data_IF_237175187856
#
_entry.id   IF_237175187856
#
_cell.length_a   1.000
_cell.length_b   1.000
_cell.length_c   1.000
_cell.angle_alpha   90.00
_cell.angle_beta   90.00
_cell.angle_gamma   90.00
#
_symmetry.space_group_name_H-M   'P 1'
#
loop_
_entity.id
_entity.type
_entity.pdbx_description
1 polymer ?
#
# COMPACT_ATOMS: atom_id res chain seq x y z
N UNK A 1 7.85 22.03 17.80
CA UNK A 1 8.96 22.91 18.59
C UNK A 1 10.17 22.88 16.91
N UNK A 2 10.27 23.81 16.60
CA UNK A 2 11.51 23.29 15.60
C UNK A 2 12.87 23.45 16.38
N UNK A 3 13.34 22.12 15.48
CA UNK A 3 14.66 21.53 15.52
C UNK A 3 15.92 23.06 15.43
N UNK A 4 16.57 22.70 16.31
CA UNK A 4 17.69 23.39 16.34
C UNK A 4 18.72 24.21 15.73
N UNK A 5 18.94 22.68 14.94
CA UNK A 5 19.47 23.20 13.47
C UNK A 5 19.42 23.30 12.22
N UNK A 6 17.98 23.41 11.76
CA UNK A 6 17.58 23.93 10.60
C UNK A 6 17.34 22.92 9.98
N UNK A 7 17.38 21.76 10.17
CA UNK A 7 17.71 20.21 9.67
C UNK A 7 16.08 19.90 8.64
N UNK A 8 15.93 19.95 7.68
CA UNK A 8 15.13 19.50 7.26
C UNK A 8 14.65 17.84 7.35
N UNK A 9 13.22 17.38 7.65
CA UNK A 9 12.46 16.19 8.42
C UNK A 9 13.16 15.38 7.62
N UNK A 10 13.38 14.44 7.57
CA UNK A 10 13.59 13.07 7.13
C UNK A 10 12.15 12.64 6.82
N UNK A 11 11.99 11.79 5.58
CA UNK A 11 10.62 11.21 5.21
C UNK A 11 10.75 9.92 4.03
N UNK A 12 10.35 9.35 4.82
CA UNK A 12 10.69 7.86 4.32
C UNK A 12 9.57 6.88 3.38
N UNK A 13 10.04 6.95 2.53
CA UNK A 13 8.63 5.97 1.48
C UNK A 13 8.79 4.70 1.53
N UNK A 14 8.25 3.81 1.85
CA UNK A 14 8.57 2.29 2.33
C UNK A 14 7.29 1.68 0.90
N UNK A 15 7.99 0.93 -0.16
CA UNK A 15 7.60 0.10 -1.07
C UNK A 15 6.77 -1.32 -0.49
N UNK A 16 5.90 -1.96 -1.58
CA UNK A 16 5.23 -2.89 -0.95
C UNK A 16 5.67 -4.05 -0.44
N UNK A 17 5.29 -4.37 0.78
CA UNK A 17 5.74 -5.78 1.47
C UNK A 17 5.27 -6.84 0.75
N UNK A 18 4.22 -7.39 0.60
CA UNK A 18 3.66 -8.63 -0.04
C UNK A 18 3.89 -9.31 1.07
N UNK A 19 3.88 -9.47 2.19
CA UNK A 19 3.53 -10.47 3.38
C UNK A 19 4.89 -10.96 3.57
N UNK A 20 6.21 -9.96 3.09
CA UNK A 20 8.03 -10.90 3.67
C UNK A 20 8.12 -10.12 4.46
N UNK A 21 7.92 -10.48 5.61
CA UNK A 21 8.50 -9.79 6.95
C UNK A 21 9.80 -9.80 6.92
N UNK A 22 10.88 -10.97 6.50
CA UNK A 22 12.46 -11.10 6.53
C UNK A 22 12.61 -9.75 5.55
N UNK A 23 11.95 -9.56 4.27
CA UNK A 23 12.51 -7.93 3.61
C UNK A 23 12.25 -6.83 4.51
N UNK A 24 10.86 -6.83 5.01
CA UNK A 24 10.53 -5.33 5.90
C UNK A 24 11.71 -5.46 7.10
N UNK A 25 11.91 -6.44 8.20
CA UNK A 25 12.82 -6.60 8.96
C UNK A 25 14.55 -5.97 8.36
N UNK A 26 14.56 -6.80 7.39
CA UNK A 26 16.01 -6.15 7.25
C UNK A 26 16.09 -4.60 6.63
N UNK A 27 15.23 -3.82 5.86
CA UNK A 27 15.13 -3.02 5.28
C UNK A 27 14.89 -2.09 6.26
N UNK A 28 14.25 -2.28 7.35
CA UNK A 28 13.91 -1.21 8.59
C UNK A 28 15.46 -1.29 9.25
N UNK A 29 15.86 -2.53 9.58
CA UNK A 29 17.67 -2.71 9.97
C UNK A 29 18.48 -1.34 9.28
N UNK A 30 18.63 -1.82 8.13
CA UNK A 30 19.19 -0.94 7.39
C UNK A 30 18.80 0.79 7.08
N UNK A 31 17.48 0.87 6.85
CA UNK A 31 17.51 2.29 7.35
C UNK A 31 18.03 2.80 8.64
N UNK A 32 17.72 2.14 9.26
CA UNK A 32 18.44 2.30 11.15
C UNK A 32 20.03 2.68 10.99
N UNK A 33 20.08 1.83 9.91
CA UNK A 33 22.03 1.82 10.38
C UNK A 33 22.24 3.13 9.35
N UNK A 34 21.50 3.46 8.00
CA UNK A 34 21.81 3.78 6.94
C UNK A 34 21.56 5.67 7.30
N UNK A 35 21.01 5.84 8.18
CA UNK A 35 19.94 7.37 8.10
C UNK A 35 20.46 7.60 9.65
N UNK A 36 20.83 8.86 9.88
CA UNK A 36 21.73 9.47 11.38
C UNK A 36 20.17 9.33 12.59
N UNK A 37 21.01 8.83 13.51
CA UNK A 37 19.89 8.31 14.83
C UNK A 37 18.76 9.34 14.88
N UNK A 38 19.18 10.62 14.83
CA UNK A 38 18.09 12.03 15.59
C UNK A 38 17.22 11.76 13.83
N UNK A 39 17.70 12.07 13.23
CA UNK A 39 16.93 12.06 12.09
C UNK A 39 15.63 11.19 11.70
N UNK A 40 16.54 9.72 12.35
CA UNK A 40 15.44 8.70 12.07
C UNK A 40 14.57 8.62 12.90
N UNK A 41 14.97 9.03 14.37
CA UNK A 41 13.85 9.20 15.45
C UNK A 41 12.33 10.06 15.28
N UNK A 42 12.63 11.02 14.80
CA UNK A 42 12.15 12.02 13.90
C UNK A 42 11.15 11.91 12.85
N UNK A 43 11.34 11.07 11.66
CA UNK A 43 11.23 10.80 10.75
C UNK A 43 9.52 10.92 10.37
N UNK A 44 9.13 11.18 9.36
CA UNK A 44 7.72 10.70 8.71
C UNK A 44 7.87 9.70 7.77
N UNK A 45 7.63 8.35 8.20
CA UNK A 45 7.51 6.74 7.44
C UNK A 45 6.83 6.75 7.07
N UNK A 46 6.33 6.71 5.59
CA UNK A 46 5.16 6.27 4.54
C UNK A 46 5.14 4.69 4.45
N UNK A 47 4.29 3.82 4.50
CA UNK A 47 4.04 2.54 4.09
C UNK A 47 3.36 2.84 3.02
N UNK A 48 3.66 2.76 1.24
CA UNK A 48 3.03 2.50 0.37
C UNK A 48 1.71 1.78 0.36
N UNK A 49 1.20 0.89 0.69
CA UNK A 49 0.61 -0.39 0.47
C UNK A 49 0.89 -1.44 0.42
N UNK A 50 0.01 -2.46 0.12
CA UNK A 50 0.51 -3.74 -0.15
C UNK A 50 1.29 -5.04 0.55
N UNK A 51 0.20 -4.49 1.80
CA UNK A 51 1.09 -5.54 3.25
C UNK A 51 1.04 -7.05 2.88
N UNK A 52 -0.26 -7.11 2.40
CA UNK A 52 -0.47 -8.94 2.02
C UNK A 52 -0.41 -9.47 0.97
N UNK A 53 -0.69 -10.84 0.99
CA UNK A 53 -0.56 -11.49 -0.25
C UNK A 53 0.75 -11.38 -1.06
N UNK A 54 0.78 -12.45 -2.25
CA UNK A 54 1.88 -13.42 -2.33
C UNK A 54 2.98 -13.93 -1.44
N UNK A 55 3.43 -13.37 -0.70
CA UNK A 55 4.68 -13.52 0.34
C UNK A 55 3.75 -14.27 1.41
N UNK A 56 4.26 -15.29 2.47
CA UNK A 56 4.17 -15.99 3.45
C UNK A 56 3.47 -15.53 4.51
N UNK A 57 3.96 -14.26 5.00
CA UNK A 57 3.54 -14.00 6.82
C UNK A 57 3.02 -12.84 6.87
N UNK A 58 2.14 -12.06 5.99
CA UNK A 58 0.97 -11.17 6.30
C UNK A 58 0.98 -10.83 7.50
N UNK A 59 0.41 -12.00 8.10
CA UNK A 59 0.08 -11.65 10.12
C UNK A 59 1.49 -10.97 10.59
N UNK A 60 2.24 -11.51 10.38
CA UNK A 60 3.45 -10.93 11.04
C UNK A 60 4.53 -9.61 10.48
N UNK A 61 3.51 -9.34 9.27
CA UNK A 61 3.89 -8.31 8.58
C UNK A 61 3.25 -6.85 9.24
N UNK A 62 1.85 -7.67 9.49
CA UNK A 62 0.63 -6.32 10.18
C UNK A 62 1.11 -6.73 11.65
N UNK A 63 1.63 -7.27 12.34
CA UNK A 63 2.13 -7.03 13.83
C UNK A 63 3.42 -6.00 13.82
N UNK A 64 4.13 -6.50 13.18
CA UNK A 64 5.40 -5.56 13.26
C UNK A 64 4.72 -3.67 12.49
N UNK A 65 4.18 -3.83 11.66
CA UNK A 65 2.91 -2.33 11.51
C UNK A 65 2.38 -1.85 12.62
N UNK A 66 1.99 -2.32 13.00
CA UNK A 66 1.30 -2.07 14.60
C UNK A 66 1.71 -1.85 15.85
N UNK A 67 3.26 -2.66 15.67
CA UNK A 67 4.13 -1.66 16.83
C UNK A 67 4.88 -1.16 16.50
N UNK A 68 5.19 -0.71 15.29
CA UNK A 68 6.02 0.87 14.78
C UNK A 68 5.55 1.61 15.58
N UNK A 69 4.99 2.21 16.02
CA UNK A 69 4.23 3.55 16.57
C UNK A 69 4.70 4.10 17.88
N UNK A 70 4.35 2.34 18.71
CA UNK A 70 4.44 2.12 19.90
C UNK A 70 6.14 1.98 20.05
N UNK A 71 7.15 1.61 19.30
CA UNK A 71 8.41 1.06 19.37
C UNK A 71 9.45 2.82 18.94
N UNK A 72 8.28 3.49 18.13
CA UNK A 72 9.56 5.16 17.55
C UNK A 72 8.42 6.17 17.96
N UNK A 73 8.12 6.45 19.04
CA UNK A 73 7.06 7.12 19.01
C UNK A 73 7.04 8.55 18.63
N UNK A 74 8.89 9.16 18.77
CA UNK A 74 8.73 10.37 17.79
C UNK A 74 8.58 10.67 16.46
N UNK A 75 8.51 9.34 15.73
CA UNK A 75 8.14 9.22 13.97
C UNK A 75 6.86 9.19 14.06
N UNK A 76 6.42 9.83 12.76
CA UNK A 76 5.09 9.87 12.01
C UNK A 76 4.91 8.71 11.29
N UNK A 77 4.12 8.21 11.58
CA UNK A 77 4.03 6.60 10.47
C UNK A 77 2.51 7.48 10.10
N UNK A 78 2.64 6.50 8.59
CA UNK A 78 1.01 6.52 7.51
C UNK A 78 1.12 5.70 6.89
N UNK A 79 0.17 4.96 7.18
CA UNK A 79 -0.05 3.95 6.57
C UNK A 79 -1.20 4.06 5.19
N UNK A 80 -0.68 3.52 4.01
CA UNK A 80 -1.58 4.24 2.61
C UNK A 80 -2.44 2.53 2.46
N UNK A 81 -3.48 2.60 2.31
CA UNK A 81 -4.36 1.21 1.77
C UNK A 81 -3.86 1.14 0.53
N UNK A 82 -2.85 -0.26 0.34
CA UNK A 82 -3.15 -0.88 -1.31
C UNK A 82 -4.32 -1.23 -1.98
N UNK A 83 -4.53 -1.93 -3.01
CA UNK A 83 -5.53 -2.15 -3.51
C UNK A 83 -5.82 -4.27 -3.02
N UNK A 84 -4.74 -4.19 -2.21
CA UNK A 84 -4.78 -5.55 -1.97
C UNK A 84 -5.09 -5.25 -0.36
N UNK A 85 -4.84 -4.20 0.92
CA UNK A 85 -5.56 -4.10 2.13
C UNK A 85 -6.89 -3.70 1.66
N UNK A 86 -7.29 -3.37 0.24
CA UNK A 86 -8.62 -2.69 0.26
C UNK A 86 -9.49 -3.80 0.10
N UNK A 87 -8.81 -4.87 -0.88
CA UNK A 87 -9.77 -6.54 -1.15
C UNK A 87 -10.01 -7.26 -0.12
N UNK A 88 -8.99 -7.03 1.04
CA UNK A 88 -8.62 -8.15 2.16
C UNK A 88 -9.56 -7.48 3.34
N UNK A 89 -9.44 -5.99 3.31
CA UNK A 89 -10.35 -5.28 4.44
C UNK A 89 -12.24 -5.95 4.17
N UNK A 90 -12.18 -5.60 2.89
CA UNK A 90 -13.31 -5.88 1.93
C UNK A 90 -13.94 -7.49 2.12
N UNK A 91 -13.12 -7.99 2.19
CA UNK A 91 -13.73 -9.77 2.43
C UNK A 91 -13.40 -10.00 4.16
N UNK A 92 -12.95 -9.43 4.91
CA UNK A 92 -13.48 -9.43 6.25
C UNK A 92 -14.50 -8.44 6.89
N UNK A 93 -14.95 -7.34 6.03
CA UNK A 93 -15.88 -6.85 6.72
C UNK A 93 -15.80 -5.35 7.04
N UNK A 94 -14.75 -5.35 7.23
CA UNK A 94 -14.00 -3.79 8.30
C UNK A 94 -14.14 -2.51 7.15
N UNK A 95 -14.20 -2.58 5.96
CA UNK A 95 -14.30 -1.11 5.08
C UNK A 95 -15.51 -0.20 5.76
N UNK A 96 -15.22 0.76 6.00
CA UNK A 96 -15.54 2.14 6.84
C UNK A 96 -16.17 2.70 5.22
N UNK A 97 -17.46 2.96 5.59
CA UNK A 97 -18.68 3.65 5.02
C UNK A 97 -19.96 2.70 4.79
N UNK A 98 -21.02 3.26 4.13
CA UNK A 98 -21.96 2.54 3.46
C UNK A 98 -21.59 2.39 1.78
N UNK A 99 -22.25 1.24 1.71
CA UNK A 99 -22.27 0.99 -0.05
C UNK A 99 -23.23 -0.13 -0.25
N UNK A 100 -23.53 -0.03 -1.41
CA UNK A 100 -24.26 -1.20 -1.99
C UNK A 100 -24.04 -2.30 -2.42
N UNK A 101 -23.59 -3.52 -2.01
CA UNK A 101 -22.66 -4.00 -2.38
C UNK A 101 -23.05 -4.97 -3.50
N UNK A 102 -24.13 -4.79 -4.26
CA UNK A 102 -24.72 -5.29 -5.66
C UNK A 102 -23.89 -4.27 -6.62
N UNK A 103 -24.16 -2.76 -6.33
CA UNK A 103 -24.18 -2.03 -7.01
C UNK A 103 -22.08 -1.94 -7.66
N UNK A 104 -21.26 -2.56 -6.82
CA UNK A 104 -20.39 -2.35 -6.62
C UNK A 104 -19.92 -3.75 -8.03
N UNK A 105 -20.30 -4.70 -8.13
CA UNK A 105 -20.24 -5.46 -9.22
C UNK A 105 -20.62 -5.28 -10.18
N UNK A 106 -21.85 -4.99 -10.66
CA UNK A 106 -22.53 -4.42 -11.53
C UNK A 106 -21.51 -4.53 -13.14
N UNK A 107 -20.75 -3.71 -13.10
CA UNK A 107 -19.42 -3.15 -13.87
C UNK A 107 -19.00 -4.49 -14.25
N UNK A 108 -18.86 -5.35 -13.58
CA UNK A 108 -17.59 -6.62 -13.72
C UNK A 108 -18.06 -8.02 -13.63
N UNK A 109 -19.71 -7.85 -13.91
CA UNK A 109 -20.33 -9.06 -13.64
C UNK A 109 -20.20 -10.35 -14.63
N UNK A 110 -19.43 -9.58 -15.56
CA UNK A 110 -18.72 -10.76 -16.98
C UNK A 110 -17.55 -11.34 -16.19
N UNK A 111 -17.07 -10.92 -15.12
CA UNK A 111 -16.02 -11.53 -14.88
C UNK A 111 -16.28 -12.35 -14.03
N UNK A 112 -17.65 -12.80 -13.55
CA UNK A 112 -17.57 -13.58 -12.30
C UNK A 112 -17.02 -15.15 -12.25
N UNK A 113 -17.22 -15.09 -13.44
CA UNK A 113 -17.12 -17.24 -13.61
C UNK A 113 -15.68 -17.03 -13.84
N UNK A 114 -15.11 -16.03 -14.68
CA UNK A 114 -13.45 -16.01 -15.21
C UNK A 114 -12.52 -15.85 -14.04
N UNK A 115 -13.10 -14.86 -13.22
CA UNK A 115 -12.30 -14.88 -11.66
C UNK A 115 -12.60 -15.56 -10.62
N UNK A 116 -13.60 -16.28 -11.01
CA UNK A 116 -14.08 -17.40 -9.60
C UNK A 116 -14.40 -16.76 -8.34
N UNK A 117 -15.23 -15.68 -8.47
CA UNK A 117 -15.56 -14.60 -7.24
C UNK A 117 -15.91 -15.29 -6.22
N UNK A 118 -15.72 -15.10 -4.85
CA UNK A 118 -16.21 -15.67 -3.84
C UNK A 118 -18.21 -15.63 -3.84
N UNK A 119 -18.40 -16.87 -3.39
CA UNK A 119 -19.96 -17.00 -3.33
C UNK A 119 -20.07 -17.96 -1.66
N UNK A 120 -19.25 -17.90 -0.67
CA UNK A 120 -19.40 -18.56 0.82
C UNK A 120 -20.15 -17.38 1.45
N UNK A 121 -19.97 -17.85 2.66
CA UNK A 121 -20.73 -16.81 4.28
C UNK A 121 -20.77 -15.42 3.56
N UNK A 122 -21.40 -14.83 3.78
CA UNK A 122 -21.56 -13.40 3.72
C UNK A 122 -21.37 -12.66 2.31
N UNK A 123 -21.35 -13.26 1.29
CA UNK A 123 -20.86 -12.71 -0.02
C UNK A 123 -21.89 -11.65 -0.29
N UNK A 124 -22.93 -11.76 0.05
CA UNK A 124 -24.09 -10.82 -0.76
C UNK A 124 -24.26 -9.62 -0.02
N UNK A 125 -23.61 -8.98 1.51
CA UNK A 125 -22.78 -7.89 1.61
C UNK A 125 -21.40 -7.33 1.15
N UNK A 126 -20.51 -8.01 0.31
CA UNK A 126 -19.18 -8.17 0.32
C UNK A 126 -19.06 -7.01 -1.07
N UNK A 127 -18.02 -6.00 -0.76
CA UNK A 127 -17.87 -5.59 -1.59
C UNK A 127 -16.84 -6.71 -3.12
N UNK A 128 -17.46 -5.65 -4.44
CA UNK A 128 -16.63 -6.21 -5.19
C UNK A 128 -15.51 -7.16 -5.04
N UNK A 129 -14.38 -6.48 -5.07
CA UNK A 129 -12.96 -6.42 -4.29
C UNK A 129 -12.29 -7.69 -3.65
N UNK A 130 -13.60 -7.59 -2.57
CA UNK A 130 -13.41 -8.76 -1.64
C UNK A 130 -13.65 -9.99 -2.26
N UNK A 131 -14.63 -10.13 -2.99
CA UNK A 131 -15.34 -11.25 -3.88
C UNK A 131 -14.14 -11.68 -4.70
N UNK A 132 -13.47 -10.75 -5.71
CA UNK A 132 -12.22 -11.46 -6.47
C UNK A 132 -11.20 -11.51 -5.10
N UNK A 133 -10.83 -11.04 -4.34
CA UNK A 133 -10.13 -11.78 -3.54
C UNK A 133 -9.91 -12.69 -2.77
N UNK A 134 -10.95 -12.98 -2.51
CA UNK A 134 -11.47 -14.41 -1.19
C UNK A 134 -11.68 -15.35 -2.71
N UNK A 135 -12.38 -14.95 -4.12
CA UNK A 135 -12.39 -16.22 -4.63
C UNK A 135 -11.38 -16.97 -5.55
N UNK A 136 -11.59 -18.11 -6.48
CA UNK A 136 -11.12 -19.26 -6.52
C UNK A 136 -10.56 -18.88 -8.44
N UNK A 137 -9.32 -18.09 -8.56
CA UNK A 137 -8.68 -18.34 -9.55
C UNK A 137 -8.35 -19.50 -10.93
N UNK A 138 -9.19 -20.10 -11.46
CA UNK A 138 -8.27 -21.53 -12.26
C UNK A 138 -7.50 -21.74 -12.75
N UNK A 139 -6.39 -22.52 -12.69
CA UNK A 139 -5.44 -22.01 -13.36
C UNK A 139 -5.30 -22.76 -15.20
N UNK A 140 -6.43 -23.31 -15.02
CA UNK A 140 -6.88 -23.60 -16.81
C UNK A 140 -6.71 -22.14 -17.57
N UNK A 141 -6.16 -21.10 -17.15
CA UNK A 141 -6.10 -19.66 -17.90
C UNK A 141 -4.68 -19.45 -17.84
N UNK A 142 -4.08 -20.10 -17.13
CA UNK A 142 -1.91 -20.15 -17.97
C UNK A 142 -1.37 -19.08 -17.20
N UNK A 143 -2.06 -18.52 -16.01
CA UNK A 143 -1.69 -17.80 -15.19
C UNK A 143 -1.50 -18.62 -13.66
N UNK A 144 -0.29 -18.74 -13.68
CA UNK A 144 0.02 -19.18 -11.89
C UNK A 144 -0.30 -18.18 -10.85
N UNK A 145 -1.32 -18.17 -10.36
CA UNK A 145 -1.94 -17.38 -9.54
C UNK A 145 -2.23 -18.27 -7.91
N UNK A 146 -1.68 -17.77 -6.58
CA UNK A 146 -1.50 -18.62 -5.50
C UNK A 146 -3.32 -18.06 -5.39
N UNK A 147 -4.02 -19.16 -5.73
CA UNK A 147 -5.63 -19.38 -5.06
C UNK A 147 -6.52 -17.77 -5.56
N UNK A 148 -6.34 -16.54 -5.73
CA UNK A 148 -6.98 -15.71 -6.38
C UNK A 148 -6.16 -15.05 -7.20
N UNK A 149 -6.33 -14.05 -8.23
CA UNK A 149 -5.82 -13.02 -9.06
C UNK A 149 -5.10 -12.19 -8.31
N UNK A 150 -5.58 -12.04 -6.85
CA UNK A 150 -4.47 -11.36 -6.30
C UNK A 150 -3.42 -12.05 -4.95
N UNK A 151 -3.42 -13.22 -5.40
CA UNK A 151 -2.54 -14.34 -4.82
C UNK A 151 -2.69 -13.91 -3.06
N UNK A 152 -3.88 -14.35 -2.82
CA UNK A 152 -4.28 -14.37 -1.38
C UNK A 152 -4.11 -15.07 -0.66
N UNK A 153 -4.06 -16.14 -1.31
CA UNK A 153 -4.08 -17.95 -0.52
C UNK A 153 -2.76 -17.75 0.49
N UNK A 154 -1.66 -17.30 0.35
CA UNK A 154 -0.64 -17.07 1.22
C UNK A 154 -0.73 -16.07 2.82
N UNK A 155 -1.97 -15.46 2.35
CA UNK A 155 -2.53 -14.35 3.19
C UNK A 155 -3.48 -14.96 4.20
N UNK A 156 -4.38 -15.97 4.18
CA UNK A 156 -4.86 -16.95 4.51
C UNK A 156 -3.89 -18.25 5.12
N UNK A 157 -3.55 -18.75 4.88
CA UNK A 157 -2.70 -19.46 5.15
C UNK A 157 -1.73 -18.49 6.63
N UNK A 158 -1.19 -17.48 6.44
CA UNK A 158 -0.97 -16.65 7.74
C UNK A 158 -1.37 -16.68 8.82
N UNK A 159 -2.79 -16.81 8.98
CA UNK A 159 -3.75 -16.87 9.19
C UNK A 159 -4.02 -18.18 9.57
N UNK A 160 -3.46 -19.48 9.68
CA UNK A 160 -4.07 -20.40 9.74
C UNK A 160 -5.50 -20.93 9.31
N UNK A 161 -5.46 -20.45 7.94
CA UNK A 161 -6.76 -20.60 7.67
C UNK A 161 -6.58 -21.24 5.99
N UNK A 162 -7.18 -21.99 5.54
CA UNK A 162 -7.04 -22.59 3.79
C UNK A 162 -8.21 -21.10 3.13
N UNK A 163 -6.95 -21.12 2.28
CA UNK A 163 -7.35 -20.19 1.15
C UNK A 163 -9.25 -20.07 0.79
N UNK A 164 -9.71 -19.18 0.64
CA UNK A 164 -11.63 -18.77 0.61
C UNK A 164 -12.39 -19.41 1.73
N UNK A 165 -11.75 -19.34 2.80
CA UNK A 165 -12.34 -20.08 3.82
C UNK A 165 -13.08 -18.66 4.76
N UNK A 166 -14.19 -18.79 5.18
CA UNK A 166 -15.05 -17.36 5.98
C UNK A 166 -14.78 -17.58 7.41
N UNK A 167 -13.50 -18.28 7.77
CA UNK A 167 -13.38 -18.65 9.06
C UNK A 167 -12.27 -17.53 9.29
N UNK A 168 -11.73 -17.14 8.09
CA UNK A 168 -10.53 -15.73 8.19
C UNK A 168 -10.87 -15.05 8.93
N UNK A 169 -12.75 -13.97 8.83
CA UNK A 169 -13.34 -13.11 9.24
C UNK A 169 -13.05 -13.09 11.08
N UNK A 170 -13.22 -14.61 11.60
CA UNK A 170 -13.09 -15.11 12.54
C UNK A 170 -11.85 -15.28 13.22
N UNK A 171 -10.93 -15.15 12.12
CA UNK A 171 -9.56 -15.30 13.27
C UNK A 171 -8.40 -14.50 13.09
N UNK A 172 -9.14 -13.63 12.01
CA UNK A 172 -8.11 -12.40 11.70
C UNK A 172 -8.54 -11.18 13.36
N UNK A 173 -7.27 -11.24 14.15
CA UNK A 173 -6.94 -10.19 15.32
C UNK A 173 -7.71 -8.82 15.15
N UNK A 174 -9.07 -8.51 16.04
CA UNK A 174 -9.11 -7.12 16.50
C UNK A 174 -8.13 -5.98 16.04
N UNK A 175 -6.78 -5.92 16.56
CA UNK A 175 -6.09 -5.36 16.38
C UNK A 175 -6.18 -4.96 14.98
N UNK A 176 -6.03 -6.18 13.94
CA UNK A 176 -5.67 -6.10 12.34
C UNK A 176 -6.48 -5.73 12.05
N UNK A 177 -8.00 -5.72 12.04
CA UNK A 177 -9.29 -5.55 11.58
C UNK A 177 -8.91 -4.15 11.55
N UNK A 178 -8.65 -3.74 12.94
CA UNK A 178 -8.48 -2.30 13.43
C UNK A 178 -7.61 -1.75 12.49
N UNK A 179 -6.35 -2.04 12.52
CA UNK A 179 -5.40 -1.86 11.43
C UNK A 179 -5.81 -1.43 9.92
N UNK A 180 -6.36 -2.22 9.22
CA UNK A 180 -6.86 -2.38 7.87
C UNK A 180 -7.70 -1.37 7.91
N UNK A 181 -8.94 -1.21 8.90
CA UNK A 181 -10.06 -0.10 8.93
C UNK A 181 -9.12 1.21 8.75
N UNK A 182 -8.05 1.69 9.54
CA UNK A 182 -8.09 2.82 9.54
C UNK A 182 -6.62 3.05 8.52
N UNK A 183 -6.42 2.30 7.59
CA UNK A 183 -5.71 2.97 6.48
C UNK A 183 -6.01 3.39 5.70
N UNK A 184 -5.04 4.84 5.20
CA UNK A 184 -5.88 6.31 4.42
C UNK A 184 -5.37 5.80 2.71
N UNK A 185 -6.25 6.36 2.29
CA UNK A 185 -6.29 6.04 0.47
C UNK A 185 -5.48 6.54 0.32
N UNK A 186 -5.23 8.00 0.83
CA UNK A 186 -4.02 9.09 0.49
C UNK A 186 -3.60 9.92 1.72
N UNK A 187 -2.11 10.65 1.47
CA UNK A 187 -1.70 11.11 2.60
C UNK A 187 -1.25 12.81 2.16
N UNK A 188 -1.29 13.30 2.46
CA UNK A 188 -0.49 14.80 2.02
C UNK A 188 0.23 15.31 3.58
N UNK A 189 1.62 15.88 3.04
CA UNK A 189 2.86 16.56 3.25
C UNK A 189 2.54 18.28 2.95
N UNK A 190 2.32 19.18 3.66
CA UNK A 190 2.67 20.79 2.94
C UNK A 190 4.19 21.20 2.53
N UNK A 191 4.85 20.30 3.61
CA UNK A 191 6.69 21.07 3.80
C UNK A 191 7.58 19.56 3.32
N UNK A 192 8.05 19.07 2.59
CA UNK A 192 8.88 18.27 2.47
C UNK A 192 10.23 19.03 1.77
N UNK A 193 11.19 18.89 1.90
CA UNK A 193 12.59 18.88 0.99
C UNK A 193 12.94 17.95 0.06
N UNK A 194 13.75 17.81 -1.19
CA UNK A 194 14.26 16.84 -2.08
C UNK A 194 15.09 17.72 -2.42
N UNK A 195 16.37 16.85 -2.72
CA UNK A 195 17.19 16.71 -3.58
C UNK A 195 17.30 16.82 -4.91
N UNK A 196 17.32 17.85 -5.45
CA UNK A 196 16.47 18.31 -7.13
C UNK A 196 18.70 18.38 -7.86
N UNK A 197 18.66 18.32 -8.81
CA UNK A 197 19.78 19.09 -10.17
C UNK A 197 20.15 20.24 -9.36
N UNK A 198 18.94 21.39 -9.12
CA UNK A 198 19.15 22.46 -8.68
C UNK A 198 19.32 23.20 -7.54
N UNK A 199 19.74 21.81 -6.87
CA UNK A 199 19.27 21.90 -4.75
C UNK A 199 18.46 21.66 -4.74
N UNK A 200 17.90 21.98 -2.75
CA UNK A 200 16.84 21.17 -2.29
C UNK A 200 15.57 22.22 -2.30
N UNK A 201 15.03 21.34 -3.12
CA UNK A 201 13.72 22.40 -3.10
C UNK A 201 12.71 21.83 -1.78
N UNK A 202 11.68 22.87 -1.77
CA UNK A 202 10.57 22.52 -0.86
C UNK A 202 9.18 22.31 -1.70
N UNK A 203 8.64 21.03 -1.05
CA UNK A 203 7.48 20.85 -2.02
C UNK A 203 6.62 20.60 -1.23
N UNK A 204 5.37 20.20 -1.69
CA UNK A 204 4.15 19.65 -1.27
C UNK A 204 4.34 18.21 -1.43
N UNK A 205 4.29 17.07 -0.64
CA UNK A 205 4.18 15.57 -1.01
C UNK A 205 2.95 14.78 -0.82
N UNK A 206 2.26 14.10 -2.26
CA UNK A 206 0.72 13.29 -1.79
C UNK A 206 1.62 11.79 -2.08
N UNK A 207 1.03 11.20 -1.14
CA UNK A 207 1.00 9.78 -1.21
C UNK A 207 0.20 9.40 -1.34
N UNK A 208 0.00 8.01 -2.59
CA UNK A 208 -1.22 7.47 -3.21
C UNK A 208 -0.73 6.12 -4.11
N UNK A 209 -1.13 4.99 -3.36
CA UNK A 209 -0.78 4.10 -3.83
C UNK A 209 -0.23 3.57 -4.49
N UNK A 210 -1.26 3.64 -6.26
CA UNK A 210 -1.15 3.82 -7.58
C UNK A 210 -0.52 4.79 -7.76
N UNK A 211 -1.42 6.08 -7.89
CA UNK A 211 -1.18 7.46 -8.58
C UNK A 211 -2.58 8.16 -8.74
N UNK A 212 -2.50 9.36 -9.23
CA UNK A 212 -4.13 10.15 -9.79
C UNK A 212 -4.31 10.11 -11.20
N UNK A 213 -5.11 10.17 -11.63
CA UNK A 213 -5.58 10.05 -13.01
C UNK A 213 -5.51 11.24 -14.04
N UNK A 214 -4.78 11.12 -14.94
CA UNK A 214 -4.45 12.23 -16.16
C UNK A 214 -5.80 12.64 -16.56
N UNK A 215 -5.72 14.00 -16.26
CA UNK A 215 -6.84 14.68 -17.36
C UNK A 215 -8.05 14.58 -16.48
N UNK A 216 -8.04 14.03 -15.05
CA UNK A 216 -9.28 14.59 -13.64
C UNK A 216 -8.57 15.72 -13.37
N UNK A 217 -9.69 16.27 -12.33
CA UNK A 217 -9.45 16.98 -11.52
C UNK A 217 -8.60 16.55 -10.25
N UNK A 218 -7.99 16.63 -9.91
CA UNK A 218 -6.68 15.93 -8.81
C UNK A 218 -7.09 16.43 -8.11
N UNK A 219 -7.83 17.87 -7.30
CA UNK A 219 -8.36 17.84 -5.89
C UNK A 219 -9.56 16.92 -5.85
N UNK A 220 -10.69 16.73 -6.83
CA UNK A 220 -11.80 16.36 -6.87
C UNK A 220 -11.30 14.59 -6.27
N UNK A 221 -10.46 13.82 -7.02
CA UNK A 221 -9.62 12.54 -6.51
C UNK A 221 -9.23 12.55 -5.28
N UNK A 222 -8.49 13.73 -4.82
CA UNK A 222 -8.33 13.54 -3.24
C UNK A 222 -9.03 13.88 -2.30
N UNK A 223 -10.44 14.77 -2.31
CA UNK A 223 -11.52 13.90 -1.80
C UNK A 223 -12.26 12.69 -1.78
N UNK A 224 -12.66 12.43 -2.89
CA UNK A 224 -12.51 11.17 -2.82
C UNK A 224 -12.22 10.29 -2.04
N UNK A 225 -10.46 9.87 -2.46
CA UNK A 225 -9.98 9.49 -1.83
C UNK A 225 -9.77 9.44 0.03
N UNK A 226 -9.74 10.66 0.22
CA UNK A 226 -9.88 11.15 1.71
C UNK A 226 -11.20 10.59 2.49
N UNK A 227 -12.37 10.77 1.46
CA UNK A 227 -13.69 9.92 2.00
C UNK A 227 -13.81 8.22 2.17
N UNK A 228 -12.63 7.72 1.53
CA UNK A 228 -12.54 6.53 1.45
C UNK A 228 -13.73 5.98 1.05
N UNK A 229 -14.26 6.57 -0.03
CA UNK A 229 -15.70 5.87 -0.92
C UNK A 229 -15.39 4.82 -1.95
N UNK A 230 -15.96 4.05 -0.94
CA UNK A 230 -16.19 2.33 -0.91
C UNK A 230 -17.75 1.89 -2.03
N UNK A 231 -17.78 3.18 -2.58
CA UNK A 231 -19.13 2.95 -3.38
C UNK A 231 -18.70 2.55 -4.58
N UNK A 232 -17.67 2.82 -5.12
CA UNK A 232 -16.48 2.73 -6.38
C UNK A 232 -16.10 1.07 -6.55
N UNK A 233 -16.39 0.31 -7.82
CA UNK A 233 -15.83 -0.45 -8.12
C UNK A 233 -14.79 -0.97 -7.79
N UNK A 234 -14.11 0.06 -8.50
CA UNK A 234 -12.57 -0.25 -8.56
C UNK A 234 -11.36 1.59 -8.24
N UNK A 235 -11.33 1.24 -7.27
CA UNK A 235 -10.93 2.88 -6.76
C UNK A 235 -9.35 2.51 -7.30
N UNK A 236 -9.61 3.80 -8.46
CA UNK A 236 -8.28 3.78 -9.58
C UNK A 236 -6.61 4.40 -8.84
N UNK A 237 -7.38 5.22 -8.04
CA UNK A 237 -6.08 5.90 -7.28
C UNK A 237 -5.34 4.65 -6.42
N UNK A 238 -5.86 3.82 -6.03
CA UNK A 238 -5.18 2.00 -6.08
C UNK A 238 -4.98 1.13 -6.76
N UNK A 239 -5.64 1.16 -7.94
CA UNK A 239 -5.34 -0.07 -8.97
C UNK A 239 -4.72 0.67 -10.18
N UNK A 240 -5.03 1.51 -10.44
CA UNK A 240 -4.89 1.95 -11.95
C UNK A 240 -3.19 1.39 -12.00
N UNK A 241 -2.85 1.69 -13.69
CA UNK A 241 -1.78 1.42 -13.90
C UNK A 241 -1.56 2.68 -14.64
N UNK A 242 -1.15 2.17 -16.32
CA UNK A 242 -0.72 3.94 -17.26
C UNK A 242 -1.60 5.30 -16.82
N UNK A 243 -2.54 4.77 -16.62
CA UNK A 243 -3.72 6.19 -16.35
C UNK A 243 -3.69 6.98 -15.58
N UNK A 244 -2.67 6.17 -14.59
CA UNK A 244 -2.02 7.01 -13.09
C UNK A 244 -0.34 6.78 -12.91
N UNK A 245 0.30 6.52 -14.02
CA UNK A 245 1.89 6.79 -14.12
C UNK A 245 2.31 8.13 -13.82
N UNK A 246 1.63 9.37 -14.58
CA UNK A 246 2.28 10.48 -14.64
C UNK A 246 1.52 11.27 -13.68
N UNK A 247 2.37 12.71 -12.86
CA UNK A 247 1.95 12.98 -12.26
C UNK A 247 0.53 13.83 -13.24
N UNK A 248 -0.56 13.79 -12.25
CA UNK A 248 -1.46 15.22 -13.26
C UNK A 248 -1.21 16.72 -12.97
N UNK A 249 -1.27 17.40 -14.62
CA UNK A 249 -0.73 18.42 -14.83
C UNK A 249 -1.10 19.64 -13.74
N UNK A 250 -2.14 19.67 -12.94
CA UNK A 250 -2.59 20.48 -11.97
C UNK A 250 -1.57 20.31 -10.94
N UNK A 251 -0.92 19.44 -10.47
CA UNK A 251 0.02 19.39 -9.42
C UNK A 251 1.64 19.77 -9.96
N UNK A 252 1.93 21.34 -9.86
CA UNK A 252 3.21 21.86 -9.62
C UNK A 252 3.43 21.80 -7.90
N UNK A 253 5.15 21.42 -8.76
CA UNK A 253 5.54 21.58 -7.32
C UNK A 253 5.58 21.08 -6.44
N UNK A 254 4.92 19.68 -6.90
CA UNK A 254 4.33 18.49 -5.54
C UNK A 254 5.18 17.22 -5.92
N UNK A 255 5.33 16.77 -4.80
CA UNK A 255 6.03 14.78 -5.12
C UNK A 255 4.76 14.07 -5.00
N UNK A 256 4.89 13.34 -5.77
CA UNK A 256 3.85 12.20 -5.99
C UNK A 256 4.62 11.12 -5.72
N UNK A 257 4.60 10.38 -4.82
CA UNK A 257 5.07 9.50 -4.58
C UNK A 257 4.00 7.94 -3.96
N UNK A 258 4.63 6.90 -5.11
CA UNK A 258 3.22 5.27 -5.13
C UNK A 258 4.36 4.33 -4.74
N UNK A 259 3.59 3.28 -4.73
CA UNK A 259 3.86 1.75 -4.92
C UNK A 259 3.70 0.77 -6.30
N UNK A 260 2.74 -0.14 -6.17
CA UNK A 260 1.94 -0.89 -7.26
C UNK A 260 2.69 -0.67 -8.41
N UNK A 261 3.32 -0.31 -8.83
CA UNK A 261 3.38 -0.60 -10.62
C UNK A 261 4.52 -2.18 -10.79
N UNK A 262 5.43 -2.53 -9.62
CA UNK A 262 6.29 -3.46 -9.96
C UNK A 262 7.22 -2.43 -10.51
N UNK A 263 7.82 -1.43 -10.23
CA UNK A 263 9.33 -1.08 -10.92
C UNK A 263 9.55 0.16 -9.76
N UNK A 264 10.89 0.63 -9.49
CA UNK A 264 11.32 1.49 -9.24
C UNK A 264 11.67 2.53 -10.25
N UNK A 265 10.92 3.82 -10.18
CA UNK A 265 11.36 4.71 -11.38
C UNK A 265 10.97 6.08 -10.06
N UNK A 266 11.96 6.98 -10.49
CA UNK A 266 12.39 8.47 -10.10
C UNK A 266 12.02 9.13 -11.22
N UNK A 267 11.74 10.39 -11.04
CA UNK A 267 11.51 11.10 -12.68
C UNK A 267 10.55 12.24 -12.22
N UNK A 268 12.30 13.54 -12.09
CA UNK A 268 11.60 14.54 -11.07
C UNK A 268 10.78 14.73 -10.01
N UNK A 269 9.73 15.13 -9.89
CA UNK A 269 8.85 14.91 -8.45
C UNK A 269 7.99 13.29 -8.64
N UNK A 270 7.64 12.71 -9.52
CA UNK A 270 6.84 11.58 -9.58
C UNK A 270 8.58 10.14 -8.98
N UNK A 271 7.78 9.71 -7.98
CA UNK A 271 8.32 8.83 -7.60
C UNK A 271 7.51 7.27 -7.16
N UNK A 272 8.45 6.38 -7.95
CA UNK A 272 7.12 5.16 -7.72
C UNK A 272 8.20 3.92 -7.25
N UNK A 273 8.29 3.76 -5.85
CA UNK A 273 8.81 2.82 -5.44
C UNK A 273 8.09 1.62 -5.17
N UNK A 274 8.47 0.89 -5.82
CA UNK A 274 7.94 -0.83 -6.03
C UNK A 274 8.96 -1.74 -6.87
N UNK A 275 10.26 -1.87 -6.38
CA UNK A 275 11.07 -2.53 -6.67
C UNK A 275 10.84 -3.87 -6.66
N UNK A 276 9.92 -4.28 -5.52
CA UNK A 276 9.34 -5.81 -5.26
C UNK A 276 8.57 -6.39 -6.20
N UNK A 277 7.33 -5.77 -6.44
CA UNK A 277 6.29 -6.12 -6.75
C UNK A 277 5.65 -7.45 -6.66
N UNK A 278 5.56 -7.38 -5.45
CA UNK A 278 5.74 -8.51 -4.52
C UNK A 278 6.91 -10.19 -4.96
N UNK A 279 7.42 -10.22 -5.68
CA UNK A 279 7.84 -11.49 -6.52
C UNK A 279 9.32 -11.71 -5.28
N UNK A 280 9.54 -12.94 -5.11
CA UNK A 280 10.34 -13.56 -4.15
C UNK A 280 11.88 -13.03 -4.37
N UNK A 281 12.38 -12.68 -5.60
CA UNK A 281 13.37 -12.76 -5.85
C UNK A 281 13.42 -11.08 -6.03
N UNK A 282 12.64 -10.13 -5.76
CA UNK A 282 12.99 -8.64 -6.14
C UNK A 282 13.15 -8.35 -4.64
N UNK A 283 14.05 -6.78 -4.71
CA UNK A 283 14.16 -6.23 -3.28
C UNK A 283 13.16 -5.19 -3.19
N UNK A 284 12.86 -5.48 -1.89
CA UNK A 284 11.92 -4.42 -1.30
C UNK A 284 12.52 -3.08 -1.03
N UNK A 285 12.53 -1.88 -1.35
CA UNK A 285 13.27 -0.91 -1.45
C UNK A 285 12.57 0.04 -0.63
N UNK A 286 12.99 1.40 0.19
CA UNK A 286 12.55 2.90 0.42
C UNK A 286 13.22 3.76 -0.13
N UNK A 287 12.54 4.69 -0.53
CA UNK A 287 13.14 6.05 -0.60
C UNK A 287 13.33 7.34 0.67
N UNK A 288 14.70 7.86 0.80
CA UNK A 288 14.84 8.36 1.73
C UNK A 288 15.02 9.64 1.06
N UNK A 289 13.89 10.73 1.81
CA UNK A 289 13.99 12.49 1.97
C UNK A 289 14.42 13.13 2.39
N UNK A 290 15.94 13.96 2.27
CA UNK A 290 15.27 14.92 0.98
C UNK A 290 16.70 14.48 -0.16
N UNK A 291 17.65 13.58 0.22
CA UNK A 291 18.46 13.14 -0.47
C UNK A 291 18.52 12.13 -1.72
N UNK A 292 17.02 11.28 -1.72
CA UNK A 292 16.79 10.63 -2.92
C UNK A 292 17.49 9.49 -2.47
N UNK A 293 17.87 9.15 -1.80
CA UNK A 293 18.80 7.84 -1.25
C UNK A 293 17.84 6.62 -1.65
N UNK A 294 18.08 5.69 -2.13
CA UNK A 294 17.31 4.09 -2.04
C UNK A 294 17.94 2.92 -0.81
N UNK A 295 17.34 3.05 -0.42
CA UNK A 295 17.80 1.73 0.21
C UNK A 295 17.11 0.85 0.44
N UNK A 296 17.75 -0.09 0.09
CA UNK A 296 16.90 -1.77 -0.27
C UNK A 296 17.30 -2.61 1.36
N UNK A 297 16.76 -3.58 1.42
CA UNK A 297 16.64 -5.11 2.39
C UNK A 297 17.58 -5.91 2.29
N UNK A 298 18.29 -5.78 1.04
CA UNK A 298 19.49 -6.46 0.58
C UNK A 298 21.31 -5.59 0.88
N UNK A 299 20.65 -4.17 1.36
CA UNK A 299 22.15 -3.76 1.41
C UNK A 299 23.07 -4.29 2.38
N UNK A 300 23.22 -4.91 3.35
CA UNK A 300 23.84 -5.54 4.33
C UNK A 300 23.10 -7.06 4.48
N UNK A 301 23.37 -7.49 3.59
CA UNK A 301 23.15 -8.75 3.60
C UNK A 301 24.66 -9.56 3.67
N UNK A 302 24.91 -9.79 4.69
CA UNK A 302 26.62 -10.42 4.66
C UNK A 302 26.00 -12.15 4.69
#
# INVERSE_FOLDING_TARGET
MTDPNNKPRTVICVGDIHGYLTKLLNLWSNLRSQIDPDSFNTATVIFLGDYCDRGPDTRKVIDFLITVPKRYPNQKHVFLSGNHELAFAAFIGVLAGEFEAKETWKEYADNEEIEGWYKGEGYEKMHLQGRIWGGWFDVAQGIDCKGSIFDAAPTFGSYGVSHGSSELMKVVPEDHKKFLADVVWVHEEDDVCIETQEGVKRCKLIAVHAGLEKGKNAREQLELLKAKDVSVPQVTGLSGRKNVWDIPKELTETVVVSGHHGKLHIEGLRLIIDESGGLVGNPLAAIVLPSMKIVRYTDNLS
#
